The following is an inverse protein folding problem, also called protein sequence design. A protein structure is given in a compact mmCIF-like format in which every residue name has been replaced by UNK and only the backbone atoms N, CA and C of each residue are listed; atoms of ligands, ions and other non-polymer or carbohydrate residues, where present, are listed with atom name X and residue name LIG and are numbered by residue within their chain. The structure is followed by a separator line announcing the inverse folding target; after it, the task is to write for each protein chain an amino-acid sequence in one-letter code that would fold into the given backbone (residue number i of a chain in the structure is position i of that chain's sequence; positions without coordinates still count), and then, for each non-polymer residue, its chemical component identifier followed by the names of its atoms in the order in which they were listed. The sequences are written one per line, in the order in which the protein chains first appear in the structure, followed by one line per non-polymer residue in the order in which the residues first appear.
data_IF_764859992817
#
_entry.id   IF_764859992817
#
_cell.length_a   1.000
_cell.length_b   1.000
_cell.length_c   1.000
_cell.angle_alpha   90.00
_cell.angle_beta   90.00
_cell.angle_gamma   90.00
#
_symmetry.space_group_name_H-M   'P 1'
#
loop_
_entity.id
_entity.type
_entity.pdbx_description
1 polymer ?
#
# COMPACT_ATOMS: atom_id res chain seq x y z
N UNK A 1 -8.23 3.87 -15.25
CA UNK A 1 -7.05 2.85 -14.41
C UNK A 1 -5.59 3.39 -14.95
N UNK A 2 -5.38 4.27 -15.59
CA UNK A 2 -3.94 5.05 -16.06
C UNK A 2 -3.22 5.55 -15.21
N UNK A 3 -4.20 6.22 -14.17
CA UNK A 3 -3.26 7.60 -13.48
C UNK A 3 -2.98 7.09 -12.15
N UNK A 4 -1.57 7.96 -11.54
CA UNK A 4 -1.25 7.47 -10.24
C UNK A 4 -0.34 9.14 -10.06
N UNK A 5 -0.46 9.08 -8.46
CA UNK A 5 0.75 11.01 -8.53
C UNK A 5 2.08 10.80 -9.00
N UNK A 6 2.51 11.61 -9.65
CA UNK A 6 4.16 11.71 -9.98
C UNK A 6 4.87 11.12 -9.00
N UNK A 7 4.46 11.43 -7.92
CA UNK A 7 5.66 11.51 -6.78
C UNK A 7 5.62 9.98 -6.72
N UNK A 8 4.68 9.18 -6.63
CA UNK A 8 4.76 7.53 -7.36
C UNK A 8 5.85 6.77 -7.83
N UNK A 9 7.19 8.13 -8.90
CA UNK A 9 8.00 7.91 -9.58
C UNK A 9 9.10 7.34 -8.53
N UNK A 10 9.15 8.42 -7.28
CA UNK A 10 10.09 8.12 -6.56
C UNK A 10 11.45 8.86 -6.96
N UNK A 11 11.51 9.44 -7.33
CA UNK A 11 12.83 10.16 -7.95
C UNK A 11 13.05 11.23 -7.12
N UNK A 12 12.23 11.62 -6.16
CA UNK A 12 12.75 12.67 -4.63
C UNK A 12 13.81 11.68 -4.04
N UNK A 13 14.99 12.52 -3.31
CA UNK A 13 16.28 11.70 -2.79
C UNK A 13 16.02 12.42 -1.42
N UNK A 14 16.19 11.14 -0.43
CA UNK A 14 17.06 11.69 1.26
C UNK A 14 18.43 10.79 1.37
N UNK A 15 19.24 10.94 1.35
CA UNK A 15 20.70 10.59 1.45
C UNK A 15 20.88 9.37 0.54
N UNK A 16 20.62 10.24 -1.33
CA UNK A 16 20.72 9.52 -2.14
C UNK A 16 19.46 7.88 -2.19
N UNK A 17 18.28 7.57 -0.94
CA UNK A 17 17.16 6.80 -1.50
C UNK A 17 16.36 7.42 -2.35
N UNK A 18 15.34 6.87 -2.76
CA UNK A 18 14.02 7.33 -3.66
C UNK A 18 12.93 7.36 -2.05
N UNK A 19 12.61 8.29 -2.12
CA UNK A 19 11.26 8.42 -1.22
C UNK A 19 10.27 9.34 -1.67
N UNK A 20 8.92 9.04 -0.94
CA UNK A 20 7.88 10.78 -1.18
C UNK A 20 8.19 11.34 0.06
N UNK A 21 8.23 12.28 -0.63
CA UNK A 21 8.33 13.73 0.59
C UNK A 21 6.82 13.93 0.92
N UNK A 22 6.69 14.87 1.98
CA UNK A 22 5.88 15.94 2.44
C UNK A 22 5.78 16.78 1.71
N UNK A 23 4.82 17.47 1.11
CA UNK A 23 4.57 18.46 -0.12
C UNK A 23 5.63 19.99 0.23
N UNK A 24 5.82 20.44 1.47
CA UNK A 24 6.68 21.18 2.49
C UNK A 24 7.96 21.10 2.21
N UNK A 25 8.19 19.76 2.03
CA UNK A 25 9.71 19.38 2.02
C UNK A 25 10.48 19.22 -0.15
N UNK A 26 9.14 19.40 -0.51
CA UNK A 26 9.52 19.12 -2.09
C UNK A 26 10.41 20.20 -2.90
N UNK A 27 11.50 19.97 -3.40
CA UNK A 27 12.20 21.40 -4.07
C UNK A 27 11.59 21.43 -5.83
N UNK A 28 12.64 22.88 -6.53
CA UNK A 28 12.21 22.37 -7.74
C UNK A 28 12.46 21.10 -8.56
N UNK A 29 13.73 20.78 -7.95
CA UNK A 29 14.48 19.72 -8.17
C UNK A 29 13.84 18.54 -8.41
N UNK A 30 13.05 18.00 -7.42
CA UNK A 30 12.20 16.92 -7.02
C UNK A 30 11.03 16.71 -8.57
N UNK A 31 10.25 18.65 -8.35
CA UNK A 31 9.42 18.41 -9.18
C UNK A 31 9.79 18.03 -10.68
N UNK A 32 10.75 18.62 -10.82
CA UNK A 32 11.46 18.32 -12.38
C UNK A 32 11.60 17.13 -12.59
N UNK A 33 12.26 16.31 -11.67
CA UNK A 33 13.01 14.80 -11.76
C UNK A 33 11.78 13.93 -11.95
N UNK A 34 10.42 13.77 -11.29
CA UNK A 34 8.93 13.84 -11.30
C UNK A 34 8.64 13.27 -12.59
N UNK A 35 8.61 14.65 -13.32
CA UNK A 35 7.90 15.12 -14.64
C UNK A 35 8.53 14.51 -15.50
N UNK A 36 10.15 14.25 -15.34
CA UNK A 36 11.10 13.94 -16.25
C UNK A 36 10.66 12.54 -16.38
N UNK A 37 10.58 11.83 -15.32
CA UNK A 37 10.56 10.45 -14.70
C UNK A 37 9.25 9.58 -15.64
N UNK A 38 7.94 10.84 -16.31
CA UNK A 38 6.77 10.74 -16.56
C UNK A 38 6.62 10.80 -17.16
N UNK A 39 6.18 10.04 -18.55
CA UNK A 39 5.27 10.08 -20.15
C UNK A 39 4.03 10.48 -20.18
N UNK A 40 3.37 10.53 -20.91
CA UNK A 40 1.88 11.07 -21.23
C UNK A 40 1.61 10.04 -22.45
N UNK A 41 0.53 8.95 -22.22
CA UNK A 41 0.44 8.30 -23.40
C UNK A 41 -1.18 8.16 -24.03
N UNK A 42 -1.29 8.11 -24.71
CA UNK A 42 -3.15 8.67 -25.22
C UNK A 42 -3.62 6.98 -24.82
N UNK A 43 -5.05 7.04 -24.03
CA UNK A 43 -5.81 6.15 -23.37
C UNK A 43 -6.30 5.18 -25.16
N UNK A 44 -6.40 4.21 -24.39
CA UNK A 44 -6.97 3.18 -24.95
C UNK A 44 -8.42 3.23 -25.53
N UNK A 45 -8.43 3.54 -27.01
CA UNK A 45 -9.98 3.81 -27.55
C UNK A 45 -11.01 2.92 -26.91
N UNK A 46 -10.45 1.39 -27.58
CA UNK A 46 -11.20 0.65 -26.76
C UNK A 46 -12.51 0.71 -25.47
N UNK A 47 -11.44 0.89 -24.38
CA UNK A 47 -11.65 1.33 -22.64
C UNK A 47 -11.98 2.64 -22.75
N UNK A 48 -11.64 3.55 -23.47
CA UNK A 48 -11.82 5.26 -23.23
C UNK A 48 -12.17 5.69 -24.98
N UNK A 49 -13.40 5.95 -25.09
CA UNK A 49 -13.69 6.68 -26.39
C UNK A 49 -13.86 8.04 -26.36
N UNK A 50 -13.41 8.50 -25.45
CA UNK A 50 -13.52 9.90 -25.05
C UNK A 50 -12.31 10.32 -24.89
N UNK A 51 -11.42 9.92 -25.41
CA UNK A 51 -9.55 9.78 -25.51
C UNK A 51 -9.01 10.40 -23.18
N UNK A 52 -8.63 11.03 -23.70
CA UNK A 52 -7.28 10.87 -22.48
C UNK A 52 -5.95 10.83 -22.66
N UNK A 53 -5.52 10.67 -21.32
CA UNK A 53 -3.67 10.68 -21.57
C UNK A 53 -3.37 10.05 -20.14
N UNK A 54 -2.78 8.53 -20.28
CA UNK A 54 -2.43 7.72 -18.94
C UNK A 54 -1.09 8.28 -18.25
N UNK A 55 -1.23 8.32 -17.26
CA UNK A 55 0.17 8.66 -16.61
C UNK A 55 1.21 7.10 -16.81
N UNK A 56 2.52 7.18 -17.17
CA UNK A 56 3.52 6.25 -17.33
C UNK A 56 4.93 6.67 -16.84
N UNK A 57 5.17 5.80 -15.74
CA UNK A 57 6.57 5.44 -15.44
C UNK A 57 6.89 4.20 -14.48
N UNK A 58 7.82 4.23 -14.37
CA UNK A 58 8.42 3.20 -13.26
C UNK A 58 8.93 3.70 -11.88
N UNK A 59 8.13 3.34 -11.03
CA UNK A 59 8.37 3.88 -9.70
C UNK A 59 9.98 3.26 -9.66
N UNK A 60 11.08 3.89 -9.10
CA UNK A 60 12.23 3.52 -8.26
C UNK A 60 12.12 2.08 -7.38
N UNK A 61 13.15 1.88 -7.69
CA UNK A 61 13.29 0.09 -6.53
C UNK A 61 14.00 0.53 -5.32
N UNK A 62 14.03 -0.69 -4.49
CA UNK A 62 14.44 -0.43 -2.87
C UNK A 62 13.92 0.84 -1.92
N UNK A 63 12.67 1.12 -1.88
CA UNK A 63 11.82 2.61 -1.62
C UNK A 63 10.70 1.68 -0.44
N UNK A 64 11.20 1.72 0.62
CA UNK A 64 10.02 1.29 1.55
C UNK A 64 8.93 1.79 1.45
N UNK A 65 7.74 0.36 1.26
CA UNK A 65 6.37 0.73 1.62
C UNK A 65 5.31 0.11 2.07
N UNK A 66 4.51 0.80 2.23
CA UNK A 66 3.04 -0.16 2.70
C UNK A 66 1.86 0.16 1.72
N UNK A 67 1.48 -0.94 1.54
CA UNK A 67 0.18 -0.97 0.69
C UNK A 67 -1.06 -1.74 1.99
N UNK A 68 -1.75 -0.82 1.84
CA UNK A 68 -3.28 -0.91 2.89
C UNK A 68 -4.33 -1.01 2.03
N UNK A 69 -5.66 -1.35 2.49
CA UNK A 69 -6.69 -1.74 1.68
C UNK A 69 -7.80 -1.73 3.16
N UNK A 70 -9.22 -0.71 3.09
CA UNK A 70 -10.54 -0.78 3.74
C UNK A 70 -11.06 -1.90 2.92
N UNK A 71 -11.87 -2.74 3.51
CA UNK A 71 -13.08 -3.46 3.23
C UNK A 71 -14.36 -3.40 3.67
N UNK A 72 -15.32 -3.98 3.60
CA UNK A 72 -16.66 -3.42 4.26
C UNK A 72 -17.02 -4.92 4.41
N UNK A 73 -17.25 -5.38 5.70
CA UNK A 73 -17.91 -7.28 5.12
C UNK A 73 -19.03 -6.92 5.76
N UNK A 74 -20.33 -7.64 5.50
CA UNK A 74 -21.13 -7.54 5.94
C UNK A 74 -21.72 -8.63 6.99
N UNK A 75 -22.32 -7.75 8.24
CA UNK A 75 -22.50 -8.56 9.64
C UNK A 75 -20.99 -7.90 10.11
N UNK A 76 -20.10 -7.81 9.70
CA UNK A 76 -18.61 -7.39 10.42
C UNK A 76 -18.61 -5.87 10.75
N UNK A 77 -18.70 -5.61 9.11
CA UNK A 77 -18.20 -4.00 8.95
C UNK A 77 -17.16 -3.64 8.36
N UNK A 78 -16.07 -2.50 8.90
CA UNK A 78 -14.68 -2.19 8.01
C UNK A 78 -13.73 -3.04 8.74
N UNK A 79 -13.30 -3.71 7.80
CA UNK A 79 -12.01 -4.06 8.36
C UNK A 79 -10.67 -3.73 7.26
N UNK A 80 -9.37 -3.88 8.04
CA UNK A 80 -8.36 -3.04 7.45
C UNK A 80 -7.33 -4.13 7.26
N UNK A 81 -6.60 -4.03 5.95
CA UNK A 81 -5.16 -4.87 5.59
C UNK A 81 -4.37 -4.48 5.39
N UNK A 82 -3.01 -4.34 5.75
CA UNK A 82 -1.85 -3.66 5.66
C UNK A 82 -0.86 -4.82 5.20
N UNK A 83 0.17 -4.74 4.18
CA UNK A 83 0.95 -4.77 3.77
C UNK A 83 2.22 -4.17 3.79
N UNK A 84 3.22 -4.21 4.71
CA UNK A 84 4.72 -3.64 4.29
C UNK A 84 5.15 -4.29 3.50
N UNK A 85 6.48 -3.76 2.71
CA UNK A 85 7.48 -4.71 1.87
C UNK A 85 8.36 -3.18 1.34
N UNK A 86 8.93 -3.29 0.17
CA UNK A 86 9.48 -2.89 -0.71
C UNK A 86 9.13 -2.34 -2.21
N UNK A 87 9.54 -1.91 -2.69
CA UNK A 87 9.96 -1.45 -4.73
C UNK A 87 10.96 -2.55 -4.99
N UNK A 88 10.71 -2.84 -6.01
CA UNK A 88 11.78 -3.75 -6.66
C UNK A 88 11.85 -3.21 -8.11
N UNK A 89 13.69 -2.97 -8.46
CA UNK A 89 13.94 -3.07 -9.41
C UNK A 89 14.13 -3.90 -10.52
N UNK A 90 13.45 -4.49 -11.31
CA UNK A 90 13.78 -5.47 -12.16
C UNK A 90 14.87 -5.24 -13.43
N UNK A 91 16.01 -5.64 -13.83
CA UNK A 91 16.32 -5.64 -15.28
C UNK A 91 15.49 -5.06 -16.42
N UNK A 92 15.69 -4.20 -17.19
CA UNK A 92 14.80 -3.15 -17.89
C UNK A 92 14.03 -3.98 -19.59
N UNK A 93 15.03 -5.39 -19.83
CA UNK A 93 14.28 -6.51 -20.43
C UNK A 93 13.01 -7.18 -20.04
N UNK A 94 13.62 -7.24 -18.64
CA UNK A 94 12.11 -8.52 -18.27
C UNK A 94 11.36 -7.37 -17.60
N UNK A 95 10.86 -5.99 -17.33
CA UNK A 95 10.37 -4.87 -16.55
C UNK A 95 9.62 -4.69 -17.83
N UNK A 96 10.26 -4.47 -19.00
CA UNK A 96 9.69 -4.25 -20.16
C UNK A 96 8.47 -5.77 -20.87
N UNK A 97 9.46 -6.59 -20.76
CA UNK A 97 8.36 -7.90 -21.44
C UNK A 97 7.08 -7.98 -20.36
N UNK A 98 6.99 -7.70 -19.21
CA UNK A 98 5.71 -7.82 -18.50
C UNK A 98 4.62 -6.73 -18.69
N UNK A 99 5.42 -5.63 -18.96
CA UNK A 99 4.33 -4.10 -18.89
C UNK A 99 3.78 -4.26 -20.19
N UNK A 100 4.15 -4.94 -21.87
CA UNK A 100 4.16 -4.79 -22.79
C UNK A 100 3.03 -5.73 -22.70
N UNK A 101 3.25 -6.91 -21.83
CA UNK A 101 1.77 -7.79 -22.09
C UNK A 101 0.83 -7.73 -20.73
N UNK A 102 1.22 -6.63 -20.20
CA UNK A 102 -0.08 -5.89 -18.78
C UNK A 102 -1.23 -4.93 -19.64
N UNK A 103 -0.14 -3.76 -19.20
CA UNK A 103 -0.68 -2.37 -19.65
C UNK A 103 0.93 -1.94 -19.86
N UNK A 104 1.44 -1.27 -21.47
CA UNK A 104 2.39 -0.61 -21.76
C UNK A 104 2.17 0.85 -21.28
N UNK A 105 0.93 1.41 -21.21
CA UNK A 105 0.54 2.95 -21.12
C UNK A 105 0.33 3.39 -19.72
N UNK A 106 0.15 2.59 -18.73
CA UNK A 106 -0.27 2.79 -17.47
C UNK A 106 1.54 2.49 -16.35
N UNK A 107 1.42 2.94 -15.54
CA UNK A 107 2.32 3.45 -14.52
C UNK A 107 2.21 2.26 -13.42
N UNK A 108 3.53 2.01 -13.62
CA UNK A 108 4.29 0.45 -12.89
C UNK A 108 5.12 0.53 -11.40
N UNK A 109 4.54 -0.30 -10.70
CA UNK A 109 5.50 -0.68 -8.74
C UNK A 109 5.54 -1.94 -8.96
N UNK A 110 6.84 -2.66 -9.08
CA UNK A 110 7.04 -3.76 -8.80
C UNK A 110 6.89 -3.83 -7.57
N UNK A 111 6.49 -4.72 -6.54
CA UNK A 111 6.28 -4.57 -5.20
C UNK A 111 6.44 -6.05 -3.90
N UNK A 112 7.25 -6.21 -3.72
CA UNK A 112 7.94 -7.24 -2.79
C UNK A 112 7.19 -7.06 -1.10
N UNK A 113 6.46 -7.68 -0.76
CA UNK A 113 5.94 -7.81 0.71
C UNK A 113 6.86 -8.22 1.45
N UNK A 114 7.31 -7.78 2.55
CA UNK A 114 7.72 -8.29 3.52
C UNK A 114 7.07 -9.83 4.44
N UNK A 115 7.90 -11.45 4.54
CA UNK A 115 7.50 -12.57 4.45
C UNK A 115 7.19 -12.31 6.08
N UNK A 116 6.51 -13.16 6.94
CA UNK A 116 6.32 -13.43 7.99
C UNK A 116 6.79 -15.01 8.57
N UNK A 117 6.56 -15.79 6.97
CA UNK A 117 6.13 -17.39 7.14
C UNK A 117 4.79 -18.21 8.29
N UNK A 118 4.34 -16.76 8.42
CA UNK A 118 2.80 -17.32 9.15
C UNK A 118 1.28 -16.77 8.64
N UNK A 119 0.34 -17.36 8.52
CA UNK A 119 -1.00 -16.25 8.10
C UNK A 119 -0.81 -15.65 6.41
N UNK A 120 -1.11 -15.05 6.36
CA UNK A 120 -1.58 -15.02 5.08
C UNK A 120 0.13 -14.31 4.86
N UNK A 121 1.14 -14.02 5.31
CA UNK A 121 2.29 -14.01 4.79
C UNK A 121 3.35 -14.73 4.67
N UNK A 122 2.95 -16.25 4.33
CA UNK A 122 3.63 -17.65 4.00
C UNK A 122 4.93 -17.14 2.55
N UNK A 123 4.28 -16.47 2.07
CA UNK A 123 4.08 -16.28 0.34
C UNK A 123 3.80 -15.00 0.02
N UNK A 124 4.91 -14.56 -1.37
CA UNK A 124 3.83 -13.55 -1.83
C UNK A 124 2.65 -13.93 -2.88
N UNK A 125 1.81 -15.15 -3.08
CA UNK A 125 1.28 -15.70 -3.02
C UNK A 125 0.05 -15.85 -2.56
N UNK A 126 0.25 -15.92 -1.53
CA UNK A 126 -0.26 -16.16 0.10
C UNK A 126 -0.97 -14.37 -0.13
N UNK A 127 -0.20 -13.56 0.10
CA UNK A 127 -0.40 -11.90 0.37
C UNK A 127 -1.49 -11.34 -0.92
N UNK A 128 -1.20 -11.76 -1.73
CA UNK A 128 -2.19 -11.45 -3.20
C UNK A 128 -3.42 -12.18 -2.81
N UNK A 129 -3.57 -13.75 -2.97
CA UNK A 129 -4.20 -14.65 -2.85
C UNK A 129 -5.63 -13.89 -1.36
N UNK A 130 -4.92 -13.59 -0.25
CA UNK A 130 -5.99 -12.85 0.66
C UNK A 130 -6.07 -11.66 0.47
N UNK A 131 -5.78 -10.36 -0.04
CA UNK A 131 -5.98 -9.29 -0.51
C UNK A 131 -7.50 -9.18 -1.20
N UNK A 132 -8.56 -8.81 -0.37
CA UNK A 132 -9.82 -8.06 -0.14
C UNK A 132 -10.29 -7.67 -1.30
N UNK A 133 -9.60 -7.35 -2.48
CA UNK A 133 -10.17 -5.80 -3.46
C UNK A 133 -9.23 -6.53 -4.69
N UNK A 134 -9.83 -5.48 -5.84
CA UNK A 134 -8.61 -5.71 -6.86
C UNK A 134 -7.76 -3.85 -6.79
N UNK A 135 -8.49 -3.60 -5.89
CA UNK A 135 -7.48 -2.14 -5.25
C UNK A 135 -6.52 -1.94 -4.08
N UNK A 136 -5.41 -1.54 -4.26
CA UNK A 136 -4.92 -1.24 -2.61
C UNK A 136 -4.23 0.30 -2.84
N UNK A 137 -4.21 0.69 -1.72
CA UNK A 137 -3.80 2.11 -1.48
C UNK A 137 -2.06 2.12 -0.71
N UNK A 138 -0.78 2.68 -1.94
CA UNK A 138 0.45 2.53 -1.37
C UNK A 138 0.77 3.65 -1.01
N UNK A 139 1.63 3.59 0.01
CA UNK A 139 2.43 4.87 1.43
C UNK A 139 3.50 4.60 0.91
N UNK A 140 4.82 5.81 1.28
CA UNK A 140 5.96 5.71 1.53
C UNK A 140 6.43 5.28 3.15
N UNK A 141 7.35 4.58 3.03
CA UNK A 141 7.55 4.18 4.23
C UNK A 141 6.82 2.94 4.92
N UNK A 142 6.99 2.38 5.99
CA UNK A 142 6.76 1.30 6.76
C UNK A 142 5.79 2.14 8.01
N UNK A 143 4.24 1.95 7.66
CA UNK A 143 3.81 2.87 8.71
C UNK A 143 2.62 2.22 9.24
N UNK A 144 2.80 0.40 9.28
CA UNK A 144 1.66 -0.25 9.60
C UNK A 144 1.16 -0.34 10.88
N UNK A 145 2.43 0.18 11.94
CA UNK A 145 2.01 0.23 12.85
C UNK A 145 1.35 1.18 13.61
N UNK A 146 1.36 2.72 12.82
CA UNK A 146 0.60 3.77 12.90
C UNK A 146 -0.97 3.57 12.60
N UNK A 147 -0.70 2.63 11.31
CA UNK A 147 -1.97 2.20 10.58
C UNK A 147 -2.61 1.29 11.93
N UNK A 148 -2.15 0.45 12.16
CA UNK A 148 -3.18 -0.85 13.55
C UNK A 148 -3.37 0.37 14.90
N UNK A 149 -2.74 1.38 14.74
CA UNK A 149 -2.75 2.54 16.29
C UNK A 149 -4.19 3.41 15.76
N UNK A 150 -4.29 3.58 14.86
CA UNK A 150 -5.13 3.97 14.00
C UNK A 150 -6.52 3.48 14.03
N UNK A 151 -6.32 2.34 13.51
CA UNK A 151 -7.55 1.24 13.39
C UNK A 151 -8.62 1.19 14.48
N UNK A 152 -7.48 1.20 15.26
CA UNK A 152 -7.88 0.91 17.01
C UNK A 152 -8.52 1.99 17.69
N UNK A 153 -7.81 3.26 17.28
CA UNK A 153 -8.50 4.61 17.37
C UNK A 153 -10.33 4.61 17.47
N UNK A 154 -10.02 3.68 15.56
CA UNK A 154 -11.52 4.23 15.03
C UNK A 154 -12.58 2.73 15.06
N UNK A 155 -11.62 1.53 15.63
CA UNK A 155 -12.84 0.18 16.27
C UNK A 155 -12.80 -0.88 15.15
N UNK A 156 -11.89 -0.09 13.96
CA UNK A 156 -11.42 -1.04 12.76
C UNK A 156 -10.91 -2.65 13.36
N UNK A 157 -11.31 -3.51 13.06
CA UNK A 157 -10.21 -4.42 12.90
C UNK A 157 -9.23 -4.72 12.27
N UNK A 158 -7.93 -5.71 12.34
CA UNK A 158 -7.10 -5.84 11.85
C UNK A 158 -7.08 -6.88 10.98
N UNK A 159 -7.15 -7.19 9.62
CA UNK A 159 -7.66 -8.63 9.86
C UNK A 159 -6.27 -9.39 8.82
N UNK A 160 -5.37 -8.76 8.38
CA UNK A 160 -4.24 -9.62 7.81
C UNK A 160 -3.13 -8.09 7.81
N UNK A 161 -1.79 -8.64 8.40
CA UNK A 161 -0.91 -7.31 8.39
C UNK A 161 0.77 -8.30 8.79
N UNK A 162 1.80 -7.91 7.97
CA UNK A 162 3.12 -8.46 8.65
C UNK A 162 3.97 -7.30 9.57
N UNK A 163 3.30 -6.23 9.88
CA UNK A 163 4.06 -5.71 11.08
C UNK A 163 4.41 -6.24 12.58
N UNK A 164 5.76 -6.26 13.04
CA UNK A 164 6.37 -6.88 13.95
C UNK A 164 5.34 -6.63 15.18
N UNK A 165 5.00 -7.88 16.08
CA UNK A 165 4.47 -7.65 17.20
C UNK A 165 4.67 -6.59 18.37
N UNK A 166 5.91 -6.85 18.39
CA UNK A 166 6.66 -5.24 19.20
C UNK A 166 6.33 -3.53 18.82
N UNK A 167 5.22 -3.58 17.52
CA UNK A 167 5.22 -2.28 17.30
C UNK A 167 3.59 -2.30 17.21
N UNK A 168 2.54 -3.01 17.69
CA UNK A 168 1.50 -2.85 17.63
C UNK A 168 1.08 -2.23 19.10
N UNK A 169 0.38 -0.88 18.43
CA UNK A 169 0.00 -0.02 19.59
C UNK A 169 -1.26 0.20 19.68
N UNK A 170 -2.19 0.00 20.72
CA UNK A 170 -3.45 -0.23 20.99
C UNK A 170 -3.85 0.42 21.92
N UNK A 171 -4.94 1.23 22.45
CA UNK A 171 -5.00 1.60 23.80
C UNK A 171 -5.09 0.15 24.79
N UNK A 172 -4.62 0.52 26.34
CA UNK A 172 -4.59 -0.47 27.04
C UNK A 172 -5.41 -1.25 27.40
N UNK A 173 -6.72 -0.85 27.18
CA UNK A 173 -7.65 -1.82 27.28
C UNK A 173 -8.08 -3.18 26.07
N UNK A 174 -7.42 -3.11 25.18
CA UNK A 174 -7.08 -4.50 24.02
C UNK A 174 -6.74 -5.67 24.99
N UNK A 175 -5.75 -5.43 26.08
CA UNK A 175 -4.83 -6.44 26.68
C UNK A 175 -5.81 -7.31 27.22
N UNK A 176 -6.79 -6.78 28.17
CA UNK A 176 -8.08 -7.13 28.57
C UNK A 176 -8.79 -7.99 28.05
N UNK A 177 -9.01 -7.93 26.35
CA UNK A 177 -9.55 -8.67 25.69
C UNK A 177 -8.59 -10.38 25.19
N UNK A 178 -7.40 -10.31 25.83
CA UNK A 178 -6.92 -11.27 25.34
C UNK A 178 -4.96 -10.70 24.99
N UNK A 179 -4.42 -11.38 25.47
CA UNK A 179 -2.95 -10.97 25.03
C UNK A 179 -2.33 -11.93 24.07
N UNK A 180 -2.60 -13.00 23.87
CA UNK A 180 -1.63 -14.19 23.30
C UNK A 180 -2.06 -14.30 21.93
N UNK A 181 -3.56 -14.02 21.73
CA UNK A 181 -3.87 -13.82 20.53
C UNK A 181 -4.51 -12.16 20.39
N UNK A 182 -3.51 -11.48 19.70
CA UNK A 182 -3.90 -9.98 19.65
C UNK A 182 -4.75 -9.84 18.21
N UNK A 183 -4.84 -10.87 17.18
CA UNK A 183 -5.90 -10.64 16.43
C UNK A 183 -7.03 -10.80 16.60
N UNK A 184 -7.79 -12.17 17.83
CA UNK A 184 -8.80 -12.22 18.14
C UNK A 184 -9.07 -11.27 19.43
N UNK A 185 -7.92 -11.16 20.06
CA UNK A 185 -8.55 -9.22 21.01
C UNK A 185 -9.07 -7.65 20.72
N UNK A 186 -8.53 -8.05 18.87
CA UNK A 186 -8.34 -7.09 18.26
C UNK A 186 -10.03 -6.90 17.66
N UNK A 187 -10.69 -7.97 17.39
CA UNK A 187 -12.17 -8.28 16.56
C UNK A 187 -12.95 -8.41 17.83
N UNK A 188 -12.42 -8.56 19.58
CA UNK A 188 -13.60 -8.82 20.16
C UNK A 188 -13.60 -7.06 21.01
N UNK A 189 -12.60 -6.59 20.97
CA UNK A 189 -12.88 -5.11 21.71
C UNK A 189 -13.05 -4.10 20.52
N UNK A 190 -12.99 -4.38 18.97
CA UNK A 190 -13.52 -3.73 18.27
C UNK A 190 -15.29 -3.81 17.87
N UNK A 191 -15.72 -4.83 18.38
CA UNK A 191 -17.17 -5.35 18.75
C UNK A 191 -17.68 -4.89 19.81
N UNK A 192 -16.90 -4.62 20.67
CA UNK A 192 -17.59 -4.11 22.13
C UNK A 192 -17.68 -3.00 22.38
N UNK A 193 -16.63 -1.98 21.28
CA UNK A 193 -16.58 -0.59 21.42
C UNK A 193 -17.37 -0.33 20.93
N UNK A 194 -17.32 -0.51 19.48
CA UNK A 194 -18.02 -0.15 17.91
C UNK A 194 -17.38 0.59 17.41
N UNK A 195 -18.14 1.84 16.46
CA UNK A 195 -17.85 2.95 15.49
C UNK A 195 -17.55 4.38 16.82
N UNK A 196 -17.10 4.92 15.78
CA UNK A 196 -17.01 5.89 17.27
C UNK A 196 -17.89 7.03 17.00
N UNK A 197 -18.47 7.43 15.99
CA UNK A 197 -20.01 8.29 15.68
C UNK A 197 -20.57 7.43 15.63
N UNK A 198 -22.15 7.91 15.73
CA UNK A 198 -23.18 7.43 15.08
C UNK A 198 -24.50 8.02 15.31
#
# INVERSE_FOLDING_TARGET
SGSTTLDGAAQSKVDGKPVIKPWWEITEEDQKAALDATTFHPATYEYFPGGGFSTHFRTAGEMPVTMCRINLVRGLGPVLQIAEGWTAELPDEVATTVENRTDRAWPTTWFVPNLTGEGAFRSVYDVMNNWGANHGAITYGHIGGQLITLASMLRIPVNMHNVPEEQIFRPKSWALFGTADLEGADYRACQAYGPMYR
#
